data_IF_717501327346
#
_entry.id   IF_717501327346
#
_cell.length_a   1.000
_cell.length_b   1.000
_cell.length_c   1.000
_cell.angle_alpha   90.00
_cell.angle_beta   90.00
_cell.angle_gamma   90.00
#
_symmetry.space_group_name_H-M   'P 1'
#
loop_
_entity.id
_entity.type
_entity.pdbx_description
1 polymer ?
#
# COMPACT_ATOMS: atom_id res chain seq x y z
N UNK A 1 -0.31 -3.37 10.00
CA UNK A 1 -1.66 -3.36 11.03
C UNK A 1 -0.98 -3.64 12.47
N UNK A 2 -1.07 -4.51 13.02
CA UNK A 2 -0.20 -4.84 14.51
C UNK A 2 1.17 -4.19 14.34
N UNK A 3 2.18 -3.48 13.86
CA UNK A 3 2.90 -2.65 13.94
C UNK A 3 2.83 -1.51 14.76
N UNK A 4 1.97 -0.74 13.94
CA UNK A 4 0.80 0.44 14.16
C UNK A 4 0.05 -0.18 15.73
N UNK A 5 -0.59 -0.88 15.50
CA UNK A 5 -1.24 -0.97 16.95
C UNK A 5 -0.27 -1.33 18.29
N UNK A 6 0.49 -2.06 18.15
CA UNK A 6 1.28 -2.33 18.86
C UNK A 6 2.48 -0.94 19.21
N UNK A 7 2.28 -0.01 18.14
CA UNK A 7 3.07 1.41 18.54
C UNK A 7 2.50 2.22 19.37
N UNK A 8 0.83 2.23 18.93
CA UNK A 8 -0.41 3.08 19.71
C UNK A 8 -0.62 2.45 20.99
N UNK A 9 -0.57 1.21 20.99
CA UNK A 9 -0.77 0.57 22.38
C UNK A 9 0.32 1.05 23.86
N UNK A 10 1.64 1.08 23.30
CA UNK A 10 2.63 1.61 23.65
C UNK A 10 2.64 2.75 24.25
N UNK A 11 2.30 3.50 23.56
CA UNK A 11 2.19 5.24 23.81
C UNK A 11 1.02 5.27 25.03
N UNK A 12 -0.12 4.51 24.73
CA UNK A 12 -1.17 5.05 25.53
C UNK A 12 -1.19 4.61 27.09
N UNK A 13 0.06 3.01 26.92
CA UNK A 13 0.23 2.39 28.37
C UNK A 13 1.86 2.71 28.05
N UNK A 14 1.95 3.39 28.86
CA UNK A 14 3.92 3.09 28.57
C UNK A 14 4.54 2.31 29.73
N UNK A 15 3.91 1.19 30.49
CA UNK A 15 4.63 0.48 31.25
C UNK A 15 4.13 -0.89 30.78
N UNK A 16 3.58 -0.96 29.26
CA UNK A 16 3.47 -2.20 28.72
C UNK A 16 4.78 -2.02 27.52
N UNK A 17 5.76 -1.27 27.35
CA UNK A 17 6.82 -1.22 26.82
C UNK A 17 7.71 -1.90 26.51
N UNK A 18 8.02 -2.39 27.92
CA UNK A 18 9.43 -3.90 28.38
C UNK A 18 8.76 -4.69 27.78
N UNK A 19 7.49 -5.32 27.72
CA UNK A 19 6.82 -6.15 27.04
C UNK A 19 7.09 -6.40 25.70
N UNK A 20 6.52 -5.49 25.21
CA UNK A 20 6.31 -5.16 23.34
C UNK A 20 7.17 -4.78 22.38
N UNK A 21 7.73 -3.64 23.34
CA UNK A 21 9.10 -3.52 22.01
C UNK A 21 9.60 -4.38 21.49
N UNK A 22 10.11 -5.59 22.15
CA UNK A 22 10.95 -6.87 21.60
C UNK A 22 10.14 -7.08 20.62
N UNK A 23 9.05 -7.50 20.83
CA UNK A 23 8.27 -8.54 20.17
C UNK A 23 7.95 -7.58 18.55
N UNK A 24 7.93 -6.22 18.70
CA UNK A 24 7.66 -4.75 17.65
C UNK A 24 8.62 -4.80 17.00
N UNK A 25 9.68 -5.26 17.48
CA UNK A 25 11.01 -5.08 16.84
C UNK A 25 11.56 -6.23 15.89
N UNK A 26 11.32 -7.39 16.42
CA UNK A 26 11.29 -8.60 16.04
C UNK A 26 9.88 -9.05 14.77
N UNK A 27 9.01 -8.76 14.87
CA UNK A 27 8.28 -8.76 14.12
C UNK A 27 8.53 -7.52 12.91
N UNK A 28 9.42 -6.46 12.97
CA UNK A 28 9.64 -5.79 12.08
C UNK A 28 10.71 -6.20 11.04
N UNK A 29 11.58 -6.71 12.00
CA UNK A 29 13.19 -7.34 11.29
C UNK A 29 12.40 -8.61 10.27
N UNK A 30 12.01 -9.66 11.00
CA UNK A 30 11.51 -10.66 10.04
C UNK A 30 10.46 -10.23 8.72
N UNK A 31 9.96 -8.97 8.83
CA UNK A 31 9.06 -8.61 7.72
C UNK A 31 10.02 -7.74 6.74
N UNK A 32 10.85 -7.62 7.22
CA UNK A 32 11.85 -6.91 5.95
C UNK A 32 12.53 -8.05 5.47
N UNK A 33 13.39 -8.68 6.67
CA UNK A 33 14.33 -10.00 5.85
C UNK A 33 13.06 -11.11 5.24
N UNK A 34 11.77 -10.76 5.12
CA UNK A 34 11.41 -12.28 4.47
C UNK A 34 10.35 -11.70 3.47
N UNK A 35 10.03 -10.28 3.83
CA UNK A 35 8.85 -9.92 2.86
C UNK A 35 9.60 -8.86 1.48
N UNK A 36 10.52 -8.21 2.09
CA UNK A 36 11.24 -7.31 1.23
C UNK A 36 12.06 -7.75 0.20
N UNK A 37 11.80 -7.33 -1.09
CA UNK A 37 12.37 -7.46 -2.31
C UNK A 37 13.51 -6.47 -3.15
N UNK A 38 14.60 -6.28 -2.34
CA UNK A 38 15.61 -5.32 -2.21
C UNK A 38 15.74 -5.10 -3.77
N UNK A 39 15.58 -6.26 -4.63
CA UNK A 39 15.78 -5.81 -6.35
C UNK A 39 14.51 -4.55 -6.87
N UNK A 40 13.56 -5.14 -6.50
CA UNK A 40 12.15 -4.16 -7.04
C UNK A 40 11.56 -3.71 -5.71
N UNK A 41 12.51 -3.31 -4.59
CA UNK A 41 12.61 -2.26 -4.13
C UNK A 41 10.70 -1.64 -3.24
N UNK A 42 10.31 -3.43 -2.87
CA UNK A 42 8.95 -3.06 -2.49
C UNK A 42 8.86 -4.48 -1.64
N UNK A 43 7.57 -4.94 -1.10
CA UNK A 43 6.80 -6.18 -0.14
C UNK A 43 6.25 -6.77 -1.20
N UNK A 44 7.14 -8.51 -0.97
CA UNK A 44 6.10 -9.12 -1.72
C UNK A 44 4.83 -9.48 -1.26
N UNK A 45 3.85 -9.65 -1.81
CA UNK A 45 2.53 -9.93 -1.65
C UNK A 45 2.37 -10.95 -0.62
N UNK A 46 2.33 -11.98 -0.65
CA UNK A 46 2.61 -13.05 -0.28
C UNK A 46 3.80 -14.10 -0.08
N UNK A 47 3.84 -14.92 1.01
CA UNK A 47 4.58 -16.37 1.19
C UNK A 47 3.36 -17.39 1.57
N UNK A 48 3.34 -18.14 0.46
CA UNK A 48 2.45 -19.72 0.61
C UNK A 48 3.77 -20.54 1.70
N UNK A 49 3.11 -21.14 2.77
CA UNK A 49 3.61 -22.05 2.91
C UNK A 49 3.08 -23.63 2.88
N UNK A 50 2.17 -23.32 1.24
CA UNK A 50 2.05 -24.69 0.56
C UNK A 50 1.70 -24.42 -0.57
N UNK A 51 1.32 -24.81 -1.67
CA UNK A 51 1.37 -23.93 -3.35
C UNK A 51 0.91 -23.40 -3.65
N UNK A 52 1.19 -22.25 -4.44
CA UNK A 52 0.67 -21.08 -4.51
C UNK A 52 -0.92 -21.25 -5.38
N UNK A 53 -2.54 -20.76 -4.96
CA UNK A 53 -3.72 -20.90 -5.44
C UNK A 53 -3.51 -20.63 -6.73
N UNK A 54 -2.87 -20.05 -7.50
CA UNK A 54 -2.91 -19.58 -8.68
C UNK A 54 -1.43 -20.50 -9.89
N UNK A 55 -2.29 -20.26 -11.17
CA UNK A 55 -1.24 -21.02 -12.50
C UNK A 55 0.18 -20.65 -11.93
N UNK A 56 0.72 -22.03 -12.69
CA UNK A 56 2.29 -21.82 -11.81
C UNK A 56 3.00 -20.34 -13.15
N UNK A 57 2.46 -20.22 -14.07
CA UNK A 57 2.96 -19.19 -15.06
C UNK A 57 2.78 -17.84 -14.47
N UNK A 58 1.61 -17.36 -13.73
CA UNK A 58 1.46 -16.15 -13.00
C UNK A 58 2.48 -16.11 -11.98
N UNK A 59 2.83 -14.86 -12.86
CA UNK A 59 4.23 -14.65 -11.18
C UNK A 59 3.31 -13.02 -10.47
N UNK A 60 2.86 -13.24 -9.37
CA UNK A 60 2.46 -12.47 -8.16
C UNK A 60 3.19 -11.52 -8.14
N UNK A 61 4.19 -11.89 -7.88
CA UNK A 61 5.51 -10.85 -7.63
C UNK A 61 5.68 -9.66 -8.29
N UNK A 62 5.31 -9.68 -9.70
CA UNK A 62 4.95 -8.77 -10.89
C UNK A 62 4.37 -7.40 -10.46
N UNK A 63 3.35 -7.75 -9.41
CA UNK A 63 2.43 -6.88 -8.23
C UNK A 63 2.73 -5.88 -7.77
N UNK A 64 2.09 -4.99 -7.81
CA UNK A 64 2.51 -3.40 -6.85
C UNK A 64 1.59 -3.25 -5.95
N UNK A 65 1.71 -3.46 -4.90
CA UNK A 65 0.53 -3.16 -3.93
C UNK A 65 0.55 -1.37 -3.29
N UNK A 66 -0.25 -0.90 -3.77
CA UNK A 66 -0.35 0.40 -3.33
C UNK A 66 -0.42 0.61 -1.65
N UNK A 67 -1.74 0.18 -1.49
CA UNK A 67 -2.42 0.40 -0.09
C UNK A 67 -1.18 -0.72 0.87
N UNK A 68 -0.72 -2.00 0.81
CA UNK A 68 0.15 -2.66 1.74
C UNK A 68 1.87 -1.59 1.67
N UNK A 69 1.71 -0.87 0.83
CA UNK A 69 3.17 0.26 0.73
C UNK A 69 3.06 0.85 1.79
N UNK A 70 2.06 1.76 1.28
CA UNK A 70 1.81 3.11 2.36
C UNK A 70 1.00 2.83 3.78
N UNK A 71 0.11 1.78 4.51
CA UNK A 71 0.52 1.09 5.90
C UNK A 71 2.19 0.51 5.67
N UNK A 72 3.10 -0.39 5.23
CA UNK A 72 4.73 -0.76 5.53
C UNK A 72 5.71 0.74 6.11
N UNK A 73 5.10 1.75 5.22
CA UNK A 73 5.32 3.27 5.69
C UNK A 73 5.27 3.86 7.10
N UNK A 74 3.78 3.67 7.10
CA UNK A 74 3.18 3.82 8.27
C UNK A 74 3.76 3.15 9.73
N UNK A 75 3.92 2.27 9.54
CA UNK A 75 4.54 1.32 10.33
C UNK A 75 6.17 1.23 10.40
N UNK A 76 6.88 2.18 9.92
CA UNK A 76 8.62 2.47 9.65
C UNK A 76 9.11 1.43 9.53
N UNK A 77 8.11 0.76 8.74
CA UNK A 77 9.05 -0.11 7.63
C UNK A 77 10.27 0.26 6.90
N UNK A 78 10.30 1.17 6.14
CA UNK A 78 10.51 2.14 4.61
C UNK A 78 11.65 3.11 4.88
N UNK A 79 12.90 3.19 5.01
CA UNK A 79 13.66 4.48 5.10
C UNK A 79 13.00 5.93 4.00
N UNK A 80 13.35 6.98 4.03
CA UNK A 80 13.10 7.51 3.87
C UNK A 80 13.21 7.46 1.78
N UNK A 81 14.72 6.87 1.87
CA UNK A 81 14.97 7.03 0.24
C UNK A 81 14.24 6.20 -0.38
N UNK A 82 13.67 4.74 0.81
CA UNK A 82 12.83 3.83 -0.04
C UNK A 82 10.75 4.05 0.14
N UNK A 83 11.11 5.03 0.52
CA UNK A 83 9.40 6.38 0.36
C UNK A 83 9.11 6.99 -0.65
N UNK A 84 10.18 7.30 -0.60
CA UNK A 84 10.62 8.61 -2.60
C UNK A 84 10.44 7.38 -3.70
N UNK A 85 11.29 6.47 -3.30
CA UNK A 85 10.95 5.26 -4.84
C UNK A 85 9.53 4.83 -4.85
N UNK A 86 9.42 4.41 -3.50
CA UNK A 86 8.08 3.62 -3.48
C UNK A 86 6.82 4.82 -4.28
N UNK A 87 6.63 6.36 -3.77
CA UNK A 87 5.99 7.01 -4.46
C UNK A 87 6.48 7.23 -6.09
N UNK A 88 7.56 7.39 -6.60
CA UNK A 88 7.88 7.04 -7.78
C UNK A 88 6.95 6.02 -8.53
N UNK A 89 7.57 5.13 -8.01
CA UNK A 89 6.72 3.82 -8.53
C UNK A 89 4.96 3.82 -8.50
N UNK A 90 4.43 4.22 -7.48
CA UNK A 90 3.31 4.70 -7.61
C UNK A 90 2.50 5.16 -8.64
N UNK A 91 3.58 6.69 -8.90
CA UNK A 91 2.89 7.66 -10.54
C UNK A 91 3.18 7.24 -11.06
N UNK A 92 4.79 6.25 -11.21
CA UNK A 92 4.53 5.05 -12.90
C UNK A 92 2.92 4.33 -12.88
N UNK A 93 2.59 3.41 -12.15
CA UNK A 93 1.66 2.63 -12.09
C UNK A 93 0.02 3.23 -12.25
N UNK A 94 -0.11 4.42 -11.70
CA UNK A 94 -1.21 5.42 -11.81
C UNK A 94 -0.84 5.90 -13.32
N UNK A 95 -0.25 6.33 -13.82
CA UNK A 95 0.12 6.27 -15.94
C UNK A 95 -0.26 5.75 -16.02
N UNK A 96 0.77 4.27 -16.04
CA UNK A 96 0.21 2.74 -16.78
C UNK A 96 -1.22 2.36 -16.79
N UNK A 97 -2.05 2.81 -15.42
CA UNK A 97 -3.27 2.03 -15.29
C UNK A 97 -4.39 3.27 -15.71
N UNK A 98 -3.94 4.43 -16.39
CA UNK A 98 -4.65 5.10 -16.47
C UNK A 98 -5.80 5.77 -15.71
N UNK A 99 -5.05 5.32 -14.37
CA UNK A 99 -5.66 5.75 -13.21
C UNK A 99 -5.40 7.79 -13.08
N UNK A 100 -6.58 8.18 -11.84
CA UNK A 100 -6.47 9.21 -11.84
C UNK A 100 -5.32 9.56 -10.56
N UNK A 101 -5.71 8.87 -9.22
CA UNK A 101 -4.71 9.11 -8.35
C UNK A 101 -3.70 8.12 -7.80
N UNK A 102 -2.97 8.19 -6.56
CA UNK A 102 -2.23 7.33 -5.79
C UNK A 102 -3.23 6.04 -5.34
N UNK A 103 -4.58 6.65 -5.35
CA UNK A 103 -5.35 5.79 -4.82
C UNK A 103 -5.44 4.17 -5.15
N UNK A 104 -4.86 3.90 -6.55
CA UNK A 104 -4.86 2.87 -7.18
C UNK A 104 -4.27 1.79 -5.92
N UNK A 105 -5.38 0.50 -5.86
CA UNK A 105 -4.81 -0.23 -4.55
C UNK A 105 -3.52 -1.30 -5.11
N UNK A 106 -3.91 -1.98 -6.51
CA UNK A 106 -2.46 -2.84 -6.90
C UNK A 106 -1.81 -2.51 -8.72
N UNK A 107 -0.98 -2.15 -9.50
CA UNK A 107 -0.74 -2.53 -10.38
C UNK A 107 0.45 -3.46 -10.73
N UNK A 108 0.51 -4.04 -11.89
CA UNK A 108 -0.76 -4.52 -13.01
C UNK A 108 -1.73 -5.77 -12.01
N UNK A 109 -2.84 -5.36 -12.74
CA UNK A 109 -3.89 -5.98 -11.66
C UNK A 109 -4.01 -7.41 -11.91
N UNK A 110 -4.62 -8.66 -11.42
CA UNK A 110 -4.85 -9.76 -11.66
C UNK A 110 -5.72 -9.94 -12.66
N UNK A 111 -5.63 -11.03 -13.80
CA UNK A 111 -6.42 -11.85 -14.78
C UNK A 111 -7.67 -11.77 -14.45
N UNK A 112 -8.63 -11.04 -15.29
CA UNK A 112 -10.02 -11.58 -15.47
C UNK A 112 -10.40 -13.21 -15.09
N UNK A 113 -11.19 -13.25 -14.23
CA UNK A 113 -11.49 -14.58 -13.42
C UNK A 113 -10.58 -15.38 -12.37
N UNK A 114 -9.66 -14.37 -12.35
CA UNK A 114 -9.03 -14.99 -10.93
C UNK A 114 -9.70 -15.05 -9.38
N UNK A 115 -10.48 -14.03 -9.23
CA UNK A 115 -11.43 -14.15 -8.44
C UNK A 115 -12.65 -14.56 -8.60
N UNK A 116 -13.73 -14.76 -7.64
CA UNK A 116 -15.01 -14.73 -7.33
C UNK A 116 -16.03 -14.26 -7.42
N UNK A 117 -15.64 -13.16 -6.77
CA UNK A 117 -16.47 -11.41 -6.81
C UNK A 117 -16.37 -10.83 -8.06
N UNK A 118 -17.34 -10.88 -8.85
CA UNK A 118 -17.56 -10.24 -10.20
C UNK A 118 -17.21 -8.68 -10.20
N UNK A 119 -16.84 -8.35 -8.78
CA UNK A 119 -16.58 -6.74 -8.78
C UNK A 119 -14.56 -6.42 -9.42
N UNK A 120 -14.23 -7.92 -8.75
CA UNK A 120 -13.04 -8.08 -8.76
C UNK A 120 -12.19 -7.95 -10.85
N UNK A 121 -12.90 -7.79 -11.38
CA UNK A 121 -12.48 -7.43 -12.65
C UNK A 121 -11.20 -6.42 -12.72
N UNK A 122 -10.27 -6.86 -13.58
CA UNK A 122 -9.09 -5.56 -13.94
C UNK A 122 -9.75 -4.09 -13.77
N UNK A 123 -8.89 -3.72 -12.92
CA UNK A 123 -8.79 -2.07 -12.63
C UNK A 123 -10.23 -1.91 -11.82
N UNK A 124 -11.31 -3.33 -11.56
CA UNK A 124 -12.59 -2.77 -10.46
C UNK A 124 -12.13 -3.46 -9.30
N UNK A 125 -12.73 -2.69 -8.33
CA UNK A 125 -12.54 -2.88 -6.77
C UNK A 125 -11.27 -2.54 -6.31
N UNK A 126 -10.97 -4.05 -5.73
CA UNK A 126 -9.54 -3.91 -4.83
C UNK A 126 -8.84 -4.40 -5.84
N UNK A 127 -9.29 -5.05 -7.09
CA UNK A 127 -8.34 -5.41 -8.54
C UNK A 127 -7.45 -4.43 -9.44
N UNK A 128 -7.04 -3.16 -8.42
CA UNK A 128 -6.53 -1.75 -9.15
C UNK A 128 -7.94 -0.72 -9.93
N UNK A 129 -8.64 -0.99 -8.49
CA UNK A 129 -9.72 0.32 -8.59
C UNK A 129 -8.49 1.38 -8.12
N UNK A 130 -8.99 2.47 -7.95
CA UNK A 130 -8.64 3.68 -7.34
C UNK A 130 -9.50 4.10 -6.04
N UNK A 131 -8.57 4.30 -4.76
CA UNK A 131 -9.88 4.31 -3.77
C UNK A 131 -9.00 5.29 -3.02
N UNK A 132 -10.08 6.01 -2.47
CA UNK A 132 -9.68 7.67 -1.51
C UNK A 132 -8.91 7.42 -0.67
N UNK A 133 -9.45 6.31 0.02
CA UNK A 133 -8.67 5.94 1.29
C UNK A 133 -7.41 5.20 1.43
N UNK A 134 -7.08 4.46 -0.08
CA UNK A 134 -5.74 3.98 0.02
C UNK A 134 -4.95 5.60 0.02
N UNK A 135 -5.50 6.39 -1.14
CA UNK A 135 -4.46 7.49 -1.69
C UNK A 135 -4.29 8.24 -0.10
N UNK A 136 -5.55 8.71 0.56
CA UNK A 136 -5.17 9.57 1.79
C UNK A 136 -4.19 8.73 2.21
N UNK A 137 -4.20 7.24 2.78
CA UNK A 137 -3.05 6.84 4.04
C UNK A 137 -1.77 6.90 3.46
N UNK A 138 -1.66 7.33 1.81
CA UNK A 138 0.18 7.41 1.31
C UNK A 138 -0.27 9.06 1.77
N UNK A 139 -0.83 9.75 0.97
CA UNK A 139 -1.02 11.42 1.44
C UNK A 139 -0.33 11.65 2.73
N UNK A 140 -1.05 10.48 3.78
CA UNK A 140 -1.06 10.88 4.96
C UNK A 140 0.79 10.58 5.66
N UNK A 141 0.57 9.56 5.15
CA UNK A 141 2.23 8.88 5.37
C UNK A 141 3.32 9.91 4.54
N UNK A 142 3.30 10.20 3.52
CA UNK A 142 4.10 11.07 3.12
C UNK A 142 4.51 12.66 3.78
N UNK A 143 3.25 12.86 4.33
CA UNK A 143 3.41 14.61 5.27
C UNK A 143 4.39 13.83 6.80
N UNK A 144 4.11 13.06 7.63
CA UNK A 144 4.82 12.50 8.70
C UNK A 144 6.43 12.21 7.99
N UNK A 145 6.49 11.63 6.95
CA UNK A 145 8.43 12.15 6.73
C UNK A 145 8.93 12.96 6.45
N UNK A 146 7.90 14.17 6.71
CA UNK A 146 8.17 15.55 5.24
C UNK A 146 8.73 15.41 3.99
N UNK A 147 7.64 14.84 3.36
CA UNK A 147 7.53 15.01 1.24
C UNK A 147 6.18 15.82 1.97
N UNK A 148 6.26 17.07 2.06
CA UNK A 148 5.03 17.95 2.17
C UNK A 148 4.57 18.32 0.81
N UNK A 149 5.78 18.54 -0.05
CA UNK A 149 5.09 19.00 -1.35
C UNK A 149 4.41 18.16 -2.72
N UNK A 150 5.17 16.81 -2.73
CA UNK A 150 4.65 15.58 -3.04
C UNK A 150 3.29 15.29 -2.56
N UNK A 151 3.15 15.31 -1.22
CA UNK A 151 1.59 14.98 -0.54
C UNK A 151 1.10 15.78 -0.92
N UNK A 152 1.41 17.09 -1.07
CA UNK A 152 0.33 18.32 -2.28
C UNK A 152 0.31 18.17 -3.29
N UNK A 153 1.47 17.56 -4.02
CA UNK A 153 0.70 17.27 -5.55
C UNK A 153 -0.25 16.06 -5.89
N UNK A 154 0.40 15.03 -5.12
CA UNK A 154 -0.96 13.67 -5.00
C UNK A 154 -1.73 14.14 -4.73
N UNK A 155 -2.80 14.97 -3.37
CA UNK A 155 -3.77 15.20 -3.10
C UNK A 155 -4.67 16.04 -3.96
N UNK A 156 -3.92 16.18 -5.23
CA UNK A 156 -4.92 17.72 -6.22
C UNK A 156 -5.87 16.64 -7.28
N UNK A 157 -5.33 15.82 -8.06
CA UNK A 157 -6.32 15.02 -8.21
C UNK A 157 -7.39 13.77 -7.52
N UNK A 158 -7.27 13.53 -6.76
CA UNK A 158 -8.42 13.41 -5.73
C UNK A 158 -9.34 14.45 -5.17
N UNK A 159 -8.44 15.72 -5.06
CA UNK A 159 -9.90 16.87 -4.60
C UNK A 159 -10.20 17.24 -5.82
N UNK A 160 -9.27 17.54 -6.97
CA UNK A 160 -10.54 17.66 -8.42
C UNK A 160 -11.64 16.48 -8.84
N UNK A 161 -11.55 14.93 -8.92
CA UNK A 161 -12.55 14.20 -9.24
C UNK A 161 -13.55 13.91 -8.06
N UNK A 162 -13.30 14.33 -6.40
CA UNK A 162 -14.52 14.77 -5.67
C UNK A 162 -15.20 15.85 -6.30
N UNK A 163 -14.69 16.92 -6.84
CA UNK A 163 -15.00 18.31 -6.77
C UNK A 163 -16.06 17.71 -8.08
N UNK A 164 -15.46 17.10 -9.04
CA UNK A 164 -16.25 16.81 -10.33
C UNK A 164 -17.41 15.57 -10.48
N UNK A 165 -17.43 14.76 -9.68
CA UNK A 165 -18.31 14.05 -9.19
C UNK A 165 -19.27 14.52 -8.09
N UNK A 166 -19.43 15.90 -7.22
CA UNK A 166 -20.14 16.42 -6.22
C UNK A 166 -20.13 15.28 -5.07
N UNK A 167 -19.42 14.29 -4.86
CA UNK A 167 -19.40 13.13 -3.79
C UNK A 167 -18.09 12.94 -3.77
N UNK A 168 -18.18 12.37 -2.13
CA UNK A 168 -17.19 11.20 -2.25
C UNK A 168 -17.60 9.70 -2.39
N UNK A 169 -16.84 9.04 -3.05
CA UNK A 169 -17.81 7.64 -3.61
C UNK A 169 -15.87 6.38 -2.71
N UNK A 170 -16.28 5.35 -2.71
CA UNK A 170 -15.51 4.54 -2.12
C UNK A 170 -14.35 3.98 -3.44
N UNK A 171 -14.75 4.16 -4.18
CA UNK A 171 -13.75 3.71 -5.30
C UNK A 171 -14.28 4.30 -6.84
N UNK A 172 -12.80 4.44 -7.66
CA UNK A 172 -13.59 4.24 -8.71
C UNK A 172 -12.82 3.65 -9.74
N UNK A 173 -13.27 3.58 -10.82
CA UNK A 173 -12.67 2.75 -12.40
C UNK A 173 -11.49 3.57 -12.82
#
# INVERSE_FOLDING_TARGET
>A
MFLIALDNMMELLPDTKEKWQPIREQIAENSRKHLWDEENQKFIPHIYLEDSPFPDDFNENKIYYHGGTAMAIKAGLLSKEEIKVSLEKMVENVKAAGAASIGLTLYPPYPKGFFENESMVPYGYQNGGDWTWFGGRMIHALIQYGFVEEAYEQIQPMVKRVKENDGFYEWYT
#
